data_IF_579071498321
#
_entry.id   IF_579071498321
#
_cell.length_a   1.000
_cell.length_b   1.000
_cell.length_c   1.000
_cell.angle_alpha   90.00
_cell.angle_beta   90.00
_cell.angle_gamma   90.00
#
_symmetry.space_group_name_H-M   'P 1'
#
loop_
_entity.id
_entity.type
_entity.pdbx_description
1 polymer ?
#
# COMPACT_ATOMS: atom_id res chain seq x y z
N UNK A 1 -60.77 -34.40 1.48
CA UNK A 1 -60.49 -36.09 1.06
C UNK A 1 -60.09 -36.24 -0.36
N UNK A 2 -59.19 -37.78 -0.25
CA UNK A 2 -58.11 -37.88 -1.26
C UNK A 2 -57.84 -37.48 -2.53
N UNK A 3 -56.70 -37.45 -2.71
CA UNK A 3 -55.58 -38.51 -2.61
C UNK A 3 -54.18 -38.25 -3.45
N UNK A 4 -53.16 -38.94 -2.67
CA UNK A 4 -51.44 -38.54 -3.50
C UNK A 4 -51.79 -39.55 -4.90
N UNK A 5 -51.07 -38.45 -5.67
CA UNK A 5 -50.27 -39.71 -6.61
C UNK A 5 -48.79 -39.22 -6.35
N UNK A 6 -48.07 -40.97 -6.59
CA UNK A 6 -46.90 -41.54 -5.87
C UNK A 6 -45.86 -41.12 -7.66
N UNK A 7 -44.87 -41.11 -7.47
CA UNK A 7 -43.51 -41.31 -7.93
C UNK A 7 -43.75 -42.59 -8.92
N UNK A 8 -43.30 -42.07 -10.10
CA UNK A 8 -42.02 -43.36 -10.24
C UNK A 8 -40.78 -42.48 -11.17
N UNK A 9 -39.82 -43.10 -11.25
CA UNK A 9 -38.83 -43.50 -11.91
C UNK A 9 -38.08 -42.81 -13.18
N UNK A 10 -36.77 -42.14 -13.71
CA UNK A 10 -35.68 -43.10 -13.74
C UNK A 10 -34.04 -42.86 -13.98
N UNK A 11 -33.65 -43.77 -13.29
CA UNK A 11 -32.18 -43.19 -12.90
C UNK A 11 -31.02 -43.76 -14.26
N UNK A 12 -30.41 -42.95 -15.03
CA UNK A 12 -29.38 -42.95 -16.22
C UNK A 12 -28.22 -43.59 -15.51
N UNK A 13 -28.06 -44.92 -14.91
CA UNK A 13 -26.79 -45.36 -15.06
C UNK A 13 -26.29 -46.08 -16.70
N UNK A 14 -24.83 -45.46 -16.56
CA UNK A 14 -23.78 -46.24 -17.91
C UNK A 14 -22.89 -45.62 -17.64
N UNK A 15 -22.00 -46.65 -17.34
CA UNK A 15 -20.44 -46.79 -17.30
C UNK A 15 -19.76 -46.56 -18.81
N UNK A 16 -18.62 -46.00 -18.70
CA UNK A 16 -17.93 -46.89 -19.46
C UNK A 16 -16.02 -46.38 -18.83
N UNK A 17 -15.74 -47.48 -18.36
CA UNK A 17 -14.02 -47.31 -18.16
C UNK A 17 -12.85 -47.66 -19.67
N UNK A 18 -12.06 -46.81 -19.38
CA UNK A 18 -11.07 -47.28 -20.35
C UNK A 18 -10.37 -45.69 -20.48
N UNK A 19 -9.03 -45.42 -20.50
CA UNK A 19 -8.06 -46.56 -20.16
C UNK A 19 -7.03 -45.70 -19.23
N UNK A 20 -6.24 -46.45 -18.96
CA UNK A 20 -4.40 -46.14 -17.79
C UNK A 20 -3.43 -45.56 -19.34
N UNK A 21 -3.33 -45.09 -19.47
CA UNK A 21 -1.66 -44.85 -20.66
C UNK A 21 -1.10 -43.99 -19.31
N UNK A 22 0.00 -44.81 -18.36
CA UNK A 22 1.30 -44.43 -17.87
C UNK A 22 2.12 -44.52 -19.42
N UNK A 23 2.88 -43.25 -19.17
CA UNK A 23 4.40 -43.48 -19.78
C UNK A 23 4.59 -41.99 -19.04
N UNK A 24 5.57 -42.03 -18.29
CA UNK A 24 7.57 -41.61 -17.92
C UNK A 24 7.62 -40.23 -17.94
N UNK A 25 7.51 -39.28 -17.02
CA UNK A 25 8.85 -38.23 -16.72
C UNK A 25 9.71 -38.19 -17.53
N UNK A 26 10.02 -36.42 -18.16
CA UNK A 26 10.93 -35.94 -17.34
C UNK A 26 11.05 -34.59 -16.50
N UNK A 27 11.93 -34.96 -15.58
CA UNK A 27 11.99 -33.81 -14.62
C UNK A 27 12.85 -32.54 -15.18
N UNK A 28 12.16 -31.34 -15.90
CA UNK A 28 12.99 -30.15 -15.95
C UNK A 28 13.29 -29.85 -14.77
N UNK A 29 14.04 -29.96 -14.43
CA UNK A 29 15.00 -28.98 -13.30
C UNK A 29 15.44 -27.82 -14.31
N UNK A 30 14.68 -26.61 -13.75
CA UNK A 30 14.88 -24.96 -14.32
C UNK A 30 16.51 -24.74 -13.20
N UNK A 31 16.92 -24.26 -13.62
CA UNK A 31 18.70 -23.34 -12.95
C UNK A 31 17.53 -22.65 -12.49
N UNK A 32 17.87 -22.15 -10.88
CA UNK A 32 18.02 -21.10 -10.13
C UNK A 32 19.00 -20.15 -10.80
N UNK A 33 18.53 -19.19 -11.71
CA UNK A 33 19.16 -17.56 -11.70
C UNK A 33 19.69 -17.33 -10.51
N UNK A 34 20.55 -17.25 -9.46
CA UNK A 34 21.31 -16.27 -9.02
C UNK A 34 21.73 -15.08 -9.23
N UNK A 35 20.71 -14.11 -8.69
CA UNK A 35 21.36 -12.64 -8.81
C UNK A 35 22.36 -12.21 -7.80
N UNK A 36 23.26 -11.83 -8.36
CA UNK A 36 24.68 -11.46 -7.73
C UNK A 36 24.66 -9.40 -8.30
N UNK A 37 23.54 -8.82 -7.52
CA UNK A 37 23.60 -7.46 -7.68
C UNK A 37 24.93 -6.75 -6.75
N UNK A 38 25.70 -6.72 -7.40
CA UNK A 38 27.53 -5.68 -6.98
C UNK A 38 26.80 -4.51 -6.46
N UNK A 39 26.89 -4.04 -4.74
CA UNK A 39 26.52 -2.61 -4.74
C UNK A 39 27.74 -2.03 -4.50
N UNK A 40 28.41 -1.35 -5.47
CA UNK A 40 29.55 -1.02 -4.92
C UNK A 40 29.24 0.18 -4.30
N UNK A 41 29.57 0.69 -3.28
CA UNK A 41 29.56 1.62 -2.17
C UNK A 41 30.59 2.62 -2.26
N UNK A 42 29.79 4.05 -1.92
CA UNK A 42 29.79 5.08 -1.51
C UNK A 42 31.79 5.54 -2.02
N UNK A 43 31.63 6.38 -2.46
CA UNK A 43 32.73 7.81 -3.05
C UNK A 43 31.99 8.88 -1.93
N UNK A 44 32.36 9.24 -0.61
CA UNK A 44 32.40 9.94 -0.01
C UNK A 44 32.89 11.51 -0.21
N UNK A 45 32.24 12.14 -1.67
CA UNK A 45 33.05 13.65 -1.91
C UNK A 45 32.75 14.36 -0.72
N UNK A 46 33.21 14.69 0.56
CA UNK A 46 32.81 16.01 1.13
C UNK A 46 32.96 16.91 0.70
N UNK A 47 32.00 17.96 0.20
CA UNK A 47 31.93 18.78 -0.76
C UNK A 47 32.23 20.02 0.51
N UNK A 48 33.42 20.73 0.49
CA UNK A 48 33.77 21.49 1.36
C UNK A 48 33.30 23.06 0.55
N UNK A 49 31.95 23.49 1.56
CA UNK A 49 31.39 24.74 1.31
C UNK A 49 32.59 25.20 2.23
N UNK A 50 32.82 26.29 0.97
CA UNK A 50 33.97 27.43 1.54
C UNK A 50 32.75 28.68 1.99
N UNK A 51 32.49 29.08 2.94
CA UNK A 51 31.73 29.86 3.59
C UNK A 51 32.92 31.01 3.52
N UNK A 52 31.67 32.21 2.14
CA UNK A 52 32.70 33.44 2.41
C UNK A 52 31.83 34.42 2.98
N UNK A 53 31.70 34.97 4.04
CA UNK A 53 30.86 36.62 4.45
C UNK A 53 31.74 37.91 3.89
N UNK A 54 30.98 38.49 3.08
CA UNK A 54 31.82 40.02 2.74
C UNK A 54 30.18 40.70 2.33
N UNK A 55 30.47 41.11 3.46
CA UNK A 55 29.80 42.13 3.64
C UNK A 55 29.11 43.60 2.45
N UNK A 56 28.11 43.69 2.89
CA UNK A 56 27.40 45.15 2.66
C UNK A 56 26.39 44.99 3.32
N UNK A 57 25.97 45.68 4.41
CA UNK A 57 25.02 47.10 4.73
C UNK A 57 24.16 48.20 3.75
N UNK A 58 23.06 48.51 3.15
CA UNK A 58 22.28 49.21 3.14
C UNK A 58 21.08 48.95 2.75
N UNK A 59 20.17 49.23 3.49
CA UNK A 59 18.56 49.87 3.15
C UNK A 59 17.60 49.25 2.93
N UNK A 60 16.24 49.76 3.55
CA UNK A 60 15.45 50.36 3.23
C UNK A 60 14.25 49.51 4.33
N UNK A 61 13.41 49.45 5.27
CA UNK A 61 12.31 49.48 5.66
C UNK A 61 12.17 48.44 6.72
N UNK A 62 11.46 48.65 7.76
CA UNK A 62 10.85 47.77 8.62
C UNK A 62 9.53 47.65 7.82
N UNK A 63 9.01 46.97 7.14
CA UNK A 63 7.90 46.41 6.58
C UNK A 63 7.51 45.56 7.56
N UNK A 64 6.15 45.59 8.34
CA UNK A 64 6.14 44.78 8.98
C UNK A 64 5.72 43.60 8.87
N UNK A 65 6.76 42.60 8.63
CA UNK A 65 6.74 41.37 7.84
C UNK A 65 5.59 40.60 9.11
N UNK A 66 4.45 40.44 9.15
CA UNK A 66 3.57 39.48 9.31
C UNK A 66 4.12 38.44 8.77
N UNK A 67 4.66 38.03 9.15
CA UNK A 67 5.26 36.76 9.21
C UNK A 67 3.85 35.33 9.08
N UNK A 68 3.35 34.94 8.27
CA UNK A 68 2.43 34.27 7.77
C UNK A 68 3.59 32.68 7.39
N UNK A 69 4.00 32.71 8.48
CA UNK A 69 4.22 31.11 8.94
C UNK A 69 2.93 30.25 8.45
N UNK A 70 3.00 29.99 7.71
CA UNK A 70 2.42 28.83 6.41
C UNK A 70 2.70 27.47 7.22
N UNK A 71 1.84 27.09 8.69
CA UNK A 71 2.42 25.75 8.87
C UNK A 71 2.72 24.74 8.02
N UNK A 72 3.68 23.92 7.97
CA UNK A 72 3.78 22.84 7.02
C UNK A 72 2.64 21.91 7.46
N UNK A 73 2.00 21.56 6.37
CA UNK A 73 0.93 20.98 6.17
C UNK A 73 1.52 19.63 5.86
N UNK A 74 2.41 18.87 7.25
CA UNK A 74 2.83 17.53 7.58
C UNK A 74 1.83 16.51 6.99
N UNK A 75 2.22 16.02 6.10
CA UNK A 75 1.90 14.58 5.09
C UNK A 75 1.32 13.32 5.92
N UNK A 76 1.04 12.59 5.43
CA UNK A 76 0.39 11.41 6.19
C UNK A 76 0.98 10.55 6.96
N UNK A 77 0.71 10.50 7.87
CA UNK A 77 1.38 9.40 9.06
C UNK A 77 1.26 7.86 8.70
N UNK A 78 2.19 6.77 8.66
CA UNK A 78 1.92 5.46 8.63
C UNK A 78 2.25 4.93 10.02
N UNK A 79 1.23 4.14 10.08
CA UNK A 79 1.20 3.37 11.57
C UNK A 79 0.58 2.01 11.09
N UNK A 80 0.93 1.11 11.96
CA UNK A 80 1.09 -0.57 11.90
C UNK A 80 -0.52 -0.83 12.51
N UNK A 81 -1.22 0.42 13.79
CA UNK A 81 -2.38 0.38 13.90
C UNK A 81 -2.52 1.72 14.17
N UNK A 82 -4.12 2.20 13.45
CA UNK A 82 -5.00 3.23 13.61
C UNK A 82 -5.86 3.37 14.02
N UNK A 83 -5.30 4.71 14.95
CA UNK A 83 -6.92 4.55 16.29
C UNK A 83 -6.78 6.01 16.34
N UNK A 84 -8.72 6.15 16.51
CA UNK A 84 -9.20 8.10 16.55
C UNK A 84 -8.55 8.59 17.49
N UNK A 85 -8.19 9.95 16.97
CA UNK A 85 -7.53 10.66 18.32
C UNK A 85 -8.63 12.21 19.05
N UNK A 86 -9.78 12.24 17.86
CA UNK A 86 -10.98 12.88 18.23
C UNK A 86 -12.08 12.69 17.54
N UNK A 87 -13.03 13.48 17.80
CA UNK A 87 -14.17 13.36 17.46
C UNK A 87 -14.33 13.27 16.01
N UNK A 88 -13.71 14.53 15.36
CA UNK A 88 -13.31 14.62 13.92
C UNK A 88 -13.10 13.67 13.18
N UNK A 89 -12.34 12.82 13.93
CA UNK A 89 -11.59 11.65 13.44
C UNK A 89 -12.57 10.76 12.74
N UNK A 90 -12.81 10.33 11.01
CA UNK A 90 -13.41 9.44 10.77
C UNK A 90 -12.14 8.24 9.75
N UNK A 91 -12.68 7.30 10.56
CA UNK A 91 -12.08 5.66 9.69
C UNK A 91 -12.69 5.48 7.95
N UNK A 92 -12.13 5.23 7.39
CA UNK A 92 -12.26 5.00 6.01
C UNK A 92 -11.21 4.03 5.22
N UNK A 93 -11.96 2.54 4.63
CA UNK A 93 -10.99 2.08 3.83
C UNK A 93 -11.34 3.28 2.24
N UNK A 94 -9.68 3.13 1.97
CA UNK A 94 -9.47 3.44 0.30
C UNK A 94 -8.55 2.57 -0.62
N UNK A 95 -8.11 2.70 -1.32
CA UNK A 95 -8.02 2.08 -2.48
C UNK A 95 -7.84 0.08 -2.17
N UNK A 96 -9.10 0.00 -2.40
CA UNK A 96 -9.50 -1.45 -2.64
C UNK A 96 -9.94 -2.01 -3.86
N UNK A 97 -9.74 -3.30 -3.92
CA UNK A 97 -9.93 -3.59 -5.60
C UNK A 97 -9.99 -5.34 -5.52
N UNK A 98 -10.26 -6.12 -6.51
CA UNK A 98 -10.71 -7.40 -6.86
C UNK A 98 -9.81 -8.12 -5.54
N UNK A 99 -8.81 -8.01 -5.63
CA UNK A 99 -7.26 -8.87 -5.40
C UNK A 99 -7.67 -8.58 -3.32
N UNK A 100 -7.36 -7.38 -3.53
CA UNK A 100 -7.29 -6.94 -2.14
C UNK A 100 -7.96 -5.60 -1.38
N UNK A 101 -8.67 -6.01 0.10
CA UNK A 101 -9.58 -5.13 0.62
C UNK A 101 -9.08 -3.69 0.71
N UNK A 102 -8.00 -3.14 0.11
CA UNK A 102 -7.57 -1.54 0.60
C UNK A 102 -6.86 -1.65 1.61
N UNK A 103 -6.66 -0.13 2.29
CA UNK A 103 -5.97 0.62 3.30
C UNK A 103 -6.60 1.00 4.11
N UNK A 104 -6.53 1.05 5.70
CA UNK A 104 -7.26 1.83 6.68
C UNK A 104 -7.05 3.13 6.40
N UNK A 105 -7.26 4.22 6.18
CA UNK A 105 -6.95 5.25 6.64
C UNK A 105 -8.00 6.51 7.60
N UNK A 106 -7.10 7.29 8.60
CA UNK A 106 -8.10 8.38 9.64
C UNK A 106 -8.33 9.51 8.80
N UNK A 107 -9.10 10.18 8.29
CA UNK A 107 -9.28 11.89 7.69
C UNK A 107 -10.28 12.67 9.18
N UNK A 108 -9.76 13.71 8.92
CA UNK A 108 -9.67 14.54 9.84
C UNK A 108 -10.08 15.99 9.15
N UNK A 109 -10.86 16.52 9.20
CA UNK A 109 -10.94 17.61 8.66
C UNK A 109 -10.47 19.32 9.58
N UNK A 110 -10.73 19.13 10.73
CA UNK A 110 -10.34 19.86 12.21
C UNK A 110 -8.99 19.95 12.26
N UNK A 111 -7.75 18.79 12.31
CA UNK A 111 -6.76 18.77 12.05
C UNK A 111 -6.23 18.03 11.53
N UNK A 112 -5.19 18.49 10.54
CA UNK A 112 -4.33 17.66 9.76
C UNK A 112 -3.40 16.49 10.23
N UNK A 113 -2.79 16.71 11.27
CA UNK A 113 -1.79 16.21 12.32
C UNK A 113 -2.43 14.59 12.66
N UNK A 114 -4.04 14.17 12.60
CA UNK A 114 -4.31 13.12 12.33
C UNK A 114 -4.70 12.18 11.79
N UNK A 115 -3.91 12.50 10.38
CA UNK A 115 -3.94 12.04 9.03
C UNK A 115 -3.13 11.11 8.87
N UNK A 116 -3.74 9.63 9.10
CA UNK A 116 -2.70 8.45 9.40
C UNK A 116 -3.23 7.52 8.26
N UNK A 117 -2.60 6.25 8.04
CA UNK A 117 -2.88 5.61 7.24
C UNK A 117 -2.27 4.03 8.14
N UNK A 118 -3.12 3.35 7.79
CA UNK A 118 -2.67 1.58 8.55
C UNK A 118 -1.78 0.84 7.02
N UNK A 119 -0.49 0.33 7.63
CA UNK A 119 0.35 -0.48 6.53
C UNK A 119 1.19 0.35 5.91
#
# INVERSE_FOLDING_TARGET
>A
MAGATLFTRAARLSSSTASLVSSFRTLAVCPIATQTRTISQSVLSKSTRQWLPTTALVGGGIKTAVQQQQQQTRGMKVHSSVKKRCEHCKVVRRKGGKRHRGYLYIICPANPRHKQRQG
#
